data_IF_300951367287
#
_entry.id   IF_300951367287
#
_cell.length_a   1.000
_cell.length_b   1.000
_cell.length_c   1.000
_cell.angle_alpha   90.00
_cell.angle_beta   90.00
_cell.angle_gamma   90.00
#
_symmetry.space_group_name_H-M   'P 1'
#
loop_
_entity.id
_entity.type
_entity.pdbx_description
1 polymer ?
#
# COMPACT_ATOMS: atom_id res chain seq x y z
N UNK A 1 -9.29 22.05 -12.78
CA UNK A 1 -9.97 20.63 -13.47
C UNK A 1 -10.75 20.32 -11.85
N UNK A 2 -11.97 21.04 -11.87
CA UNK A 2 -12.38 20.86 -10.52
C UNK A 2 -13.11 19.24 -10.44
N UNK A 3 -13.02 18.20 -9.96
CA UNK A 3 -13.33 17.22 -9.74
C UNK A 3 -14.86 17.61 -8.88
N UNK A 4 -15.88 16.97 -9.79
CA UNK A 4 -17.78 17.62 -8.94
C UNK A 4 -17.47 17.17 -7.72
N UNK A 5 -17.76 17.63 -6.82
CA UNK A 5 -17.88 17.26 -5.38
C UNK A 5 -19.25 17.53 -4.89
N UNK A 6 -19.80 17.33 -6.01
CA UNK A 6 -21.37 17.36 -5.38
C UNK A 6 -22.08 16.68 -4.90
N UNK A 7 -21.91 15.17 -4.41
CA UNK A 7 -21.94 14.46 -3.70
C UNK A 7 -21.97 14.46 -2.50
N UNK A 8 -20.90 15.30 -1.62
CA UNK A 8 -20.49 15.38 -0.39
C UNK A 8 -20.90 16.04 0.12
N UNK A 9 -22.09 15.65 1.06
CA UNK A 9 -23.04 16.66 2.04
C UNK A 9 -22.53 17.16 3.37
N UNK A 10 -21.15 16.64 3.63
CA UNK A 10 -20.06 17.45 4.71
C UNK A 10 -19.40 18.38 4.39
N UNK A 11 -19.28 18.27 3.31
CA UNK A 11 -17.98 19.41 2.60
C UNK A 11 -19.29 20.92 1.42
N UNK A 12 -19.85 20.53 1.71
CA UNK A 12 -21.26 21.53 1.14
C UNK A 12 -21.59 22.45 2.34
N UNK A 13 -21.68 21.38 3.48
CA UNK A 13 -22.59 22.01 4.63
C UNK A 13 -20.86 22.95 5.28
N UNK A 14 -19.85 22.54 5.31
CA UNK A 14 -18.80 23.18 5.85
C UNK A 14 -18.39 24.77 4.98
N UNK A 15 -18.56 24.58 3.17
CA UNK A 15 -18.45 25.56 2.94
C UNK A 15 -19.73 26.33 2.86
N UNK A 16 -20.93 26.58 3.43
CA UNK A 16 -21.73 26.85 3.65
C UNK A 16 -21.83 27.65 4.25
N UNK A 17 -21.32 27.28 5.45
CA UNK A 17 -21.23 27.89 6.87
C UNK A 17 -20.21 28.12 7.09
N UNK A 18 -19.12 28.51 6.48
CA UNK A 18 -17.78 29.02 6.83
C UNK A 18 -17.17 29.90 6.07
N UNK A 19 -18.29 30.14 4.58
CA UNK A 19 -17.70 30.46 3.41
C UNK A 19 -16.66 30.17 2.97
N UNK A 20 -15.80 29.41 3.42
CA UNK A 20 -14.49 28.91 2.97
C UNK A 20 -14.22 27.95 1.47
N UNK A 21 -13.30 28.23 0.76
CA UNK A 21 -13.24 26.95 -0.03
C UNK A 21 -13.32 25.41 0.21
N UNK A 22 -13.91 24.71 -0.26
CA UNK A 22 -13.72 22.65 0.30
C UNK A 22 -12.28 22.21 0.42
N UNK A 23 -11.34 22.71 -0.40
CA UNK A 23 -10.08 22.43 -0.25
C UNK A 23 -9.34 23.16 1.45
N UNK A 24 -9.59 23.81 1.25
CA UNK A 24 -9.25 24.22 3.25
C UNK A 24 -9.84 23.20 4.41
N UNK A 25 -11.06 22.71 3.89
CA UNK A 25 -11.26 21.64 4.84
C UNK A 25 -10.81 20.62 4.39
N UNK A 26 -10.19 19.64 3.79
CA UNK A 26 -9.79 18.67 3.05
C UNK A 26 -8.14 18.90 3.40
N UNK A 27 -7.77 20.30 3.56
CA UNK A 27 -6.20 20.46 3.17
C UNK A 27 -6.35 20.45 5.14
N UNK A 28 -6.77 20.74 6.20
CA UNK A 28 -6.65 21.10 7.43
C UNK A 28 -6.93 19.69 7.87
N UNK A 29 -8.02 19.12 7.34
CA UNK A 29 -7.77 17.50 8.08
C UNK A 29 -7.47 16.88 7.30
N UNK A 30 -6.25 16.72 6.48
CA UNK A 30 -5.62 15.99 6.23
C UNK A 30 -3.99 16.41 7.02
N UNK A 31 -3.77 17.93 7.13
CA UNK A 31 -2.61 17.78 8.03
C UNK A 31 -3.21 17.90 9.68
N UNK A 32 -4.31 17.65 10.36
CA UNK A 32 -4.52 17.47 11.29
C UNK A 32 -3.67 16.07 11.61
N UNK A 33 -4.59 14.88 10.41
CA UNK A 33 -4.69 13.20 10.75
C UNK A 33 -3.40 13.29 10.39
N UNK A 34 -1.86 13.56 9.86
CA UNK A 34 -1.26 14.01 9.72
C UNK A 34 -0.07 14.13 10.66
N UNK A 35 -0.35 14.96 11.53
CA UNK A 35 0.04 15.53 12.54
C UNK A 35 -0.61 14.97 13.75
N UNK A 36 -1.59 13.79 13.88
CA UNK A 36 -1.80 12.87 15.01
C UNK A 36 -1.04 11.79 14.51
N UNK A 37 -0.75 11.39 13.32
CA UNK A 37 0.36 10.20 13.03
C UNK A 37 1.79 10.47 13.49
N UNK A 38 2.13 11.80 13.24
CA UNK A 38 3.10 12.23 13.52
C UNK A 38 3.11 12.71 15.56
N UNK A 39 2.56 12.44 15.96
CA UNK A 39 2.73 12.64 17.77
C UNK A 39 2.69 11.14 18.26
N UNK A 40 1.58 10.33 17.66
CA UNK A 40 1.65 9.02 17.73
C UNK A 40 1.46 9.12 19.09
N UNK A 41 0.23 9.41 19.68
CA UNK A 41 0.00 9.49 21.21
C UNK A 41 -0.51 8.03 21.45
N UNK A 42 -0.19 7.71 22.32
CA UNK A 42 -0.59 6.27 23.23
C UNK A 42 -0.57 5.07 22.13
N UNK A 43 0.12 5.39 21.03
CA UNK A 43 0.29 4.10 19.97
C UNK A 43 -0.87 4.35 18.64
N UNK A 44 -1.79 5.72 18.76
CA UNK A 44 -2.41 5.84 17.82
C UNK A 44 -1.71 6.34 16.25
N UNK A 45 -0.58 6.33 16.12
CA UNK A 45 -0.14 6.68 14.94
C UNK A 45 0.14 5.59 14.27
N UNK A 46 0.13 4.33 14.64
CA UNK A 46 0.12 2.80 13.92
C UNK A 46 -1.05 2.65 13.54
N UNK A 47 -2.17 2.60 14.27
CA UNK A 47 -3.94 2.60 13.69
C UNK A 47 -4.02 2.90 12.77
N UNK A 48 -3.62 4.53 12.55
CA UNK A 48 -3.68 5.63 11.62
C UNK A 48 -3.38 5.33 10.65
N UNK A 49 -2.07 4.92 10.46
CA UNK A 49 -1.43 4.31 9.40
C UNK A 49 -1.63 3.61 8.74
N UNK A 50 -1.94 2.44 9.71
CA UNK A 50 -2.66 1.05 9.29
C UNK A 50 -4.11 1.66 8.65
N UNK A 51 -5.04 2.63 8.68
CA UNK A 51 -6.13 2.81 8.46
C UNK A 51 -5.98 3.31 7.23
N UNK A 52 -4.86 4.35 6.73
CA UNK A 52 -4.33 4.94 5.44
C UNK A 52 -3.90 4.26 4.43
N UNK A 53 -3.62 2.91 4.69
CA UNK A 53 -2.96 2.24 3.78
C UNK A 53 -4.24 0.88 3.57
N UNK A 54 -4.43 1.48 4.33
CA UNK A 54 -5.76 -0.10 3.92
C UNK A 54 -6.83 0.61 3.32
N UNK A 55 -7.63 1.65 3.53
CA UNK A 55 -8.52 2.59 3.38
C UNK A 55 -8.35 2.56 1.48
N UNK A 56 -7.16 3.42 0.69
CA UNK A 56 -7.21 4.19 -0.11
C UNK A 56 -6.72 2.62 -1.35
N UNK A 57 -5.94 2.02 -0.88
CA UNK A 57 -5.72 0.60 -1.86
C UNK A 57 -7.01 0.21 -1.98
N UNK A 58 -7.55 0.03 -0.44
CA UNK A 58 -9.00 -1.16 -0.69
C UNK A 58 -10.20 -0.61 -1.50
N UNK A 59 -10.16 0.68 -1.33
CA UNK A 59 -11.31 1.43 -2.54
C UNK A 59 -11.07 0.70 -4.05
N UNK A 60 -9.32 1.54 -4.06
CA UNK A 60 -9.47 0.80 -5.76
C UNK A 60 -9.36 -0.48 -5.65
N UNK A 61 -8.97 -1.32 -4.83
CA UNK A 61 -9.42 -3.06 -5.27
C UNK A 61 -10.34 -3.20 -5.52
N UNK A 62 -11.73 -2.61 -4.33
CA UNK A 62 -12.95 -2.45 -5.06
C UNK A 62 -13.59 -2.53 -6.43
N UNK A 63 -12.77 -1.03 -6.77
CA UNK A 63 -13.45 -1.03 -7.98
C UNK A 63 -12.74 -1.82 -9.13
N UNK A 64 -11.04 -2.35 -9.15
CA UNK A 64 -10.47 -2.96 -9.71
C UNK A 64 -11.24 -3.99 -10.01
N UNK A 65 -11.90 -5.09 -8.97
CA UNK A 65 -12.93 -5.88 -8.73
C UNK A 65 -13.83 -6.29 -10.56
N UNK A 66 -14.30 -4.59 -10.43
CA UNK A 66 -15.67 -4.59 -11.37
C UNK A 66 -14.88 -4.57 -13.18
N UNK A 67 -13.52 -4.41 -12.69
CA UNK A 67 -13.02 -4.15 -14.15
C UNK A 67 -11.80 -5.16 -14.90
N UNK A 68 -11.40 -5.56 -15.95
CA UNK A 68 -10.92 -6.48 -16.77
C UNK A 68 -9.94 -6.32 -16.86
N UNK A 69 -8.69 -5.33 -15.79
CA UNK A 69 -6.99 -4.87 -16.28
C UNK A 69 -6.08 -5.85 -15.48
N UNK A 70 -5.06 -6.62 -16.25
CA UNK A 70 -4.36 -6.93 -15.65
C UNK A 70 -3.26 -6.28 -14.71
N UNK A 71 -2.76 -5.00 -15.41
CA UNK A 71 -2.06 -4.16 -15.16
C UNK A 71 -2.46 -3.37 -13.72
N UNK A 72 -3.55 -2.84 -13.03
CA UNK A 72 -4.16 -2.51 -12.10
C UNK A 72 -3.95 -3.60 -11.42
N UNK A 73 -4.42 -5.18 -11.22
CA UNK A 73 -4.05 -5.98 -10.55
C UNK A 73 -2.33 -5.97 -10.20
N UNK A 74 -1.68 -6.01 -11.11
CA UNK A 74 -0.14 -5.93 -10.42
C UNK A 74 0.67 -4.71 -9.74
N UNK A 75 -0.34 -3.93 -9.80
CA UNK A 75 0.16 -3.00 -8.63
C UNK A 75 -0.30 -3.04 -7.43
N UNK A 76 -2.17 -3.33 -7.08
CA UNK A 76 -2.68 -3.67 -6.73
C UNK A 76 -2.29 -4.82 -5.45
N UNK A 77 -1.61 -5.75 -5.89
CA UNK A 77 -1.09 -6.76 -5.22
C UNK A 77 0.33 -6.66 -4.72
N UNK A 78 0.87 -5.97 -5.65
CA UNK A 78 2.38 -5.55 -4.57
C UNK A 78 2.17 -4.51 -3.54
N UNK A 79 1.24 -3.31 -4.00
CA UNK A 79 1.22 -2.50 -2.64
C UNK A 79 0.72 -3.90 -1.48
N UNK A 80 -0.18 -4.88 -1.71
CA UNK A 80 -0.77 -5.71 -0.13
C UNK A 80 0.27 -6.43 0.23
N UNK A 81 1.12 -7.05 -0.71
CA UNK A 81 2.92 -7.44 -0.59
C UNK A 81 3.50 -6.89 0.87
N UNK A 82 3.58 -5.33 -0.04
CA UNK A 82 4.17 -4.44 0.74
C UNK A 82 3.92 -3.65 2.20
N UNK A 83 2.49 -4.00 1.92
CA UNK A 83 1.71 -3.26 3.40
C UNK A 83 1.83 -4.69 4.32
N UNK A 84 1.53 -5.93 3.84
CA UNK A 84 1.49 -6.97 4.69
C UNK A 84 2.86 -7.01 5.70
N UNK A 85 4.36 -7.13 4.34
CA UNK A 85 5.41 -7.29 4.99
C UNK A 85 5.44 -5.76 6.16
N UNK A 86 5.20 -4.80 6.06
CA UNK A 86 5.73 -3.86 6.90
C UNK A 86 4.94 -3.87 8.08
N UNK A 87 3.36 -4.43 8.45
CA UNK A 87 2.76 -4.93 9.27
C UNK A 87 3.20 -5.48 10.59
N UNK A 88 4.49 -6.76 9.33
CA UNK A 88 4.56 -8.22 10.47
C UNK A 88 5.75 -7.28 10.96
N UNK A 89 6.90 -6.74 10.19
CA UNK A 89 7.86 -5.80 11.04
C UNK A 89 7.44 -5.08 12.21
N UNK A 90 6.29 -4.43 12.29
CA UNK A 90 5.24 -3.32 13.08
C UNK A 90 4.92 -4.50 14.36
N UNK A 91 5.59 -5.72 14.57
CA UNK A 91 5.72 -6.64 15.80
C UNK A 91 6.72 -5.93 16.92
N UNK A 92 7.99 -5.26 16.19
CA UNK A 92 8.68 -4.85 16.65
C UNK A 92 8.51 -3.31 16.71
N UNK A 93 7.03 -3.08 17.09
CA UNK A 93 7.25 -1.31 16.80
C UNK A 93 7.93 -0.31 17.74
N UNK A 94 8.08 -0.66 19.21
CA UNK A 94 8.61 -0.39 20.45
C UNK A 94 10.26 -0.33 20.33
N UNK A 95 10.92 -1.24 19.55
CA UNK A 95 12.56 -1.55 18.71
C UNK A 95 12.22 -0.53 17.83
N UNK A 96 11.42 -0.77 17.19
CA UNK A 96 11.61 1.08 16.01
C UNK A 96 11.79 2.00 16.33
N UNK A 97 10.90 2.56 16.99
CA UNK A 97 10.16 3.78 17.83
C UNK A 97 11.76 4.22 18.40
N UNK A 98 12.29 3.51 18.95
CA UNK A 98 13.69 3.39 19.97
C UNK A 98 14.84 4.12 18.61
N UNK A 99 14.73 3.60 17.65
CA UNK A 99 15.90 4.06 16.49
C UNK A 99 15.19 4.53 15.48
N UNK A 100 14.23 5.03 15.12
CA UNK A 100 13.70 5.85 14.05
C UNK A 100 12.43 6.07 14.41
N UNK A 101 13.12 7.94 15.37
CA UNK A 101 11.49 8.83 15.80
C UNK A 101 10.51 8.80 14.44
N UNK A 102 9.11 8.98 14.41
CA UNK A 102 8.25 9.29 13.70
C UNK A 102 8.27 8.30 12.49
N UNK A 103 8.27 6.38 12.76
CA UNK A 103 8.38 5.85 11.87
C UNK A 103 7.22 5.30 11.45
N UNK A 104 5.93 5.97 11.99
CA UNK A 104 4.44 5.74 11.36
C UNK A 104 4.40 7.04 10.72
N UNK A 105 4.90 7.89 10.78
CA UNK A 105 4.49 8.90 9.86
C UNK A 105 5.38 8.48 8.02
N UNK A 106 6.30 8.24 8.51
CA UNK A 106 7.56 7.68 6.98
C UNK A 106 6.47 6.48 6.43
N UNK A 107 6.17 5.87 7.54
CA UNK A 107 5.07 4.64 6.95
C UNK A 107 4.27 4.92 5.89
N UNK A 108 3.40 5.87 6.62
CA UNK A 108 1.99 6.49 6.41
C UNK A 108 2.54 6.94 4.77
N UNK A 109 3.36 7.76 4.51
CA UNK A 109 3.56 8.86 3.01
C UNK A 109 4.15 7.51 2.53
N UNK A 110 4.51 6.81 3.05
CA UNK A 110 5.28 5.74 1.65
C UNK A 110 4.13 4.88 1.40
N UNK A 111 3.26 4.63 2.17
CA UNK A 111 2.27 3.38 1.75
C UNK A 111 0.87 4.83 0.72
N UNK A 112 0.74 5.63 1.01
CA UNK A 112 0.03 6.56 0.24
C UNK A 112 0.58 6.65 -0.95
N UNK A 113 1.83 6.72 -1.36
CA UNK A 113 2.71 6.97 -2.36
C UNK A 113 2.37 5.99 -3.07
N UNK A 114 2.71 4.70 -2.97
CA UNK A 114 2.46 3.51 -3.46
C UNK A 114 0.90 2.94 -3.35
N UNK A 115 0.18 3.54 -2.98
CA UNK A 115 -1.31 2.79 -2.74
C UNK A 115 -2.08 3.80 -3.66
N UNK A 116 -1.56 4.96 -3.87
CA UNK A 116 -2.43 5.80 -4.75
C UNK A 116 -1.73 5.74 -6.50
N UNK A 117 -2.96 5.28 -6.87
CA UNK A 117 -2.43 4.31 -8.68
C UNK A 117 -1.53 5.30 -9.48
N UNK A 118 -2.49 7.10 -9.42
CA UNK A 118 -1.16 8.19 -10.13
C UNK A 118 -0.28 8.32 -10.01
N UNK A 119 0.36 7.77 -8.57
CA UNK A 119 1.99 8.18 -8.75
C UNK A 119 2.76 6.35 -8.88
N UNK A 120 2.09 5.67 -9.04
CA UNK A 120 2.97 4.57 -9.69
C UNK A 120 3.98 3.67 -8.60
N UNK A 121 3.84 4.12 -7.31
CA UNK A 121 4.79 3.82 -6.06
C UNK A 121 4.78 1.81 -5.73
N UNK A 122 3.71 1.72 -6.15
CA UNK A 122 3.65 0.47 -5.87
C UNK A 122 4.62 -0.35 -7.50
N UNK A 123 4.36 -0.26 -8.54
CA UNK A 123 5.10 -0.36 -9.85
C UNK A 123 6.53 0.15 -9.39
N UNK A 124 7.25 0.83 -9.05
CA UNK A 124 8.38 1.30 -8.97
C UNK A 124 9.22 0.47 -7.39
N UNK A 125 8.17 -0.30 -6.83
CA UNK A 125 8.88 -1.17 -5.47
C UNK A 125 9.16 -2.27 -6.64
N UNK A 126 8.00 -2.75 -7.14
CA UNK A 126 8.04 -4.35 -7.85
C UNK A 126 9.31 -4.22 -9.05
N UNK A 127 9.42 -3.32 -9.33
CA UNK A 127 10.63 -3.47 -11.05
C UNK A 127 11.55 -3.57 -9.84
N UNK A 128 11.72 -2.88 -8.64
CA UNK A 128 13.33 -2.18 -8.28
C UNK A 128 13.90 -3.35 -7.29
N UNK A 129 12.84 -3.99 -6.44
CA UNK A 129 12.76 -4.54 -5.23
C UNK A 129 11.90 -6.03 -5.39
N UNK A 130 11.27 -6.02 -5.57
CA UNK A 130 10.00 -7.35 -5.83
C UNK A 130 10.75 -8.33 -6.71
N UNK A 131 10.63 -7.72 -8.04
CA UNK A 131 10.83 -8.65 -9.36
C UNK A 131 12.34 -9.26 -9.10
N UNK A 132 13.52 -8.82 -8.71
CA UNK A 132 14.98 -9.10 -8.74
C UNK A 132 14.58 -10.59 -7.70
N UNK A 133 14.09 -9.83 -6.31
CA UNK A 133 14.26 -11.53 -5.36
C UNK A 133 13.31 -12.58 -5.98
N UNK A 134 12.35 -12.20 -6.69
CA UNK A 134 11.04 -13.10 -7.05
C UNK A 134 11.74 -13.68 -8.11
N UNK A 135 12.85 -13.09 -9.20
CA UNK A 135 13.78 -13.77 -10.49
C UNK A 135 15.27 -14.90 -9.72
N UNK A 136 15.44 -14.24 -8.42
CA UNK A 136 16.52 -15.05 -8.16
C UNK A 136 16.46 -16.38 -6.98
N UNK A 137 14.90 -16.28 -6.45
CA UNK A 137 14.72 -16.58 -5.43
C UNK A 137 14.11 -17.62 -5.64
N UNK A 138 12.50 -17.43 -6.51
CA UNK A 138 11.05 -18.03 -6.60
C UNK A 138 11.53 -19.02 -8.27
N UNK A 139 11.74 -18.11 -9.27
CA UNK A 139 12.45 -18.93 -10.34
C UNK A 139 13.26 -19.83 -10.37
N UNK A 140 14.42 -19.41 -10.07
CA UNK A 140 15.50 -20.63 -9.57
C UNK A 140 14.94 -21.74 -9.15
N UNK A 141 14.34 -21.21 -7.90
CA UNK A 141 13.89 -23.03 -7.08
C UNK A 141 12.06 -23.54 -7.62
N UNK A 142 11.74 -22.85 -8.54
CA UNK A 142 10.75 -23.10 -9.62
C UNK A 142 11.37 -23.98 -10.40
N UNK A 143 12.71 -23.92 -11.46
CA UNK A 143 13.06 -24.13 -12.17
C UNK A 143 13.96 -25.67 -11.93
N UNK A 144 14.25 -25.79 -10.92
CA UNK A 144 15.09 -26.59 -9.77
C UNK A 144 14.03 -27.97 -9.43
N UNK A 145 12.94 -27.83 -9.78
CA UNK A 145 12.17 -28.33 -9.06
C UNK A 145 11.62 -29.35 -10.07
N UNK A 146 11.37 -28.70 -11.29
CA UNK A 146 10.52 -29.07 -13.12
C UNK A 146 12.19 -29.84 -13.49
N UNK A 147 13.00 -29.37 -13.11
CA UNK A 147 13.79 -30.10 -13.53
C UNK A 147 14.51 -31.51 -12.94
N UNK A 148 14.50 -31.62 -11.66
CA UNK A 148 13.98 -32.87 -10.68
C UNK A 148 13.12 -33.84 -11.24
N UNK A 149 11.76 -33.24 -11.35
CA UNK A 149 10.40 -33.84 -11.68
C UNK A 149 10.70 -34.81 -13.03
N UNK A 150 11.07 -33.38 -14.25
CA UNK A 150 11.30 -34.60 -15.50
C UNK A 150 12.68 -35.40 -15.62
N UNK A 151 13.96 -35.54 -14.28
CA UNK A 151 14.72 -36.31 -14.64
C UNK A 151 14.17 -37.85 -13.86
N UNK A 152 13.75 -37.73 -12.90
CA UNK A 152 12.59 -38.58 -12.67
C UNK A 152 11.70 -39.44 -13.34
N UNK A 153 10.95 -38.54 -14.41
CA UNK A 153 10.34 -39.46 -14.90
C UNK A 153 10.96 -40.31 -16.06
N UNK A 154 12.15 -39.39 -16.62
CA UNK A 154 13.17 -39.61 -17.61
C UNK A 154 13.58 -41.33 -16.81
N UNK A 155 14.02 -41.40 -15.99
CA UNK A 155 14.77 -42.69 -15.27
C UNK A 155 13.55 -43.89 -15.06
N UNK A 156 12.05 -43.36 -14.70
CA UNK A 156 10.86 -44.19 -14.60
C UNK A 156 10.92 -44.81 -15.91
N UNK A 157 10.94 -44.20 -17.41
CA UNK A 157 10.57 -45.13 -18.85
C UNK A 157 11.82 -45.82 -19.19
N UNK A 158 12.93 -45.29 -18.48
CA UNK A 158 14.11 -46.24 -19.14
C UNK A 158 14.24 -47.89 -18.47
N UNK A 159 13.32 -48.16 -17.21
CA UNK A 159 13.34 -49.27 -16.63
C UNK A 159 12.18 -50.15 -17.68
#
# INVERSE_FOLDING_TARGET
>A
MAASTSGITPLSFFEQQTGLPRSYAVLSGSGVYLALVFLNIGGMGQLLSNIAGFVIPGYYSLIALDTVSKADDTELLTYWVVFAFLNVIEFWSRAILYWIPFYFLFKTIFLLWAGIPPFGGSKVVYVNIIKPVTDKYIKKSASEKVSEAAEGVSTSVEI
#
